data_IF_117341982675
#
_entry.id   IF_117341982675
#
_cell.length_a   1.000
_cell.length_b   1.000
_cell.length_c   1.000
_cell.angle_alpha   90.00
_cell.angle_beta   90.00
_cell.angle_gamma   90.00
#
_symmetry.space_group_name_H-M   'P 1'
#
loop_
_entity.id
_entity.type
_entity.pdbx_description
1 polymer ?
#
# COMPACT_ATOMS: atom_id res chain seq x y z
N UNK A 1 11.64 22.60 -2.93
CA UNK A 1 12.22 23.77 -3.20
C UNK A 1 11.97 23.40 -4.45
N UNK A 2 12.00 24.68 -5.41
CA UNK A 2 11.96 24.15 -6.76
C UNK A 2 12.83 23.77 -7.53
N UNK A 3 13.02 22.47 -8.00
CA UNK A 3 13.82 22.00 -8.17
C UNK A 3 14.02 22.38 -9.95
N UNK A 4 14.50 23.19 -10.18
CA UNK A 4 14.21 23.47 -11.88
C UNK A 4 15.54 22.74 -12.43
N UNK A 5 15.64 22.64 -13.75
CA UNK A 5 16.33 22.17 -14.77
C UNK A 5 17.49 21.79 -15.06
N UNK A 6 18.22 23.12 -13.65
CA UNK A 6 19.54 23.58 -13.90
C UNK A 6 20.47 23.40 -12.83
N UNK A 7 19.60 22.19 -11.44
CA UNK A 7 19.90 21.62 -10.33
C UNK A 7 20.79 20.69 -10.80
N UNK A 8 22.50 21.45 -10.16
CA UNK A 8 23.24 20.18 -10.32
C UNK A 8 23.11 18.48 -9.71
N UNK A 9 22.31 18.94 -8.95
CA UNK A 9 22.04 17.60 -8.04
C UNK A 9 21.25 16.24 -8.93
N UNK A 10 20.29 16.93 -9.66
CA UNK A 10 19.58 15.86 -10.36
C UNK A 10 20.99 15.40 -11.76
N UNK A 11 21.50 16.83 -12.81
CA UNK A 11 22.65 15.91 -13.11
C UNK A 11 23.50 15.08 -12.73
N UNK A 12 23.93 15.60 -11.03
CA UNK A 12 24.32 14.36 -10.92
C UNK A 12 23.98 12.88 -10.85
N UNK A 13 22.87 12.90 -10.24
CA UNK A 13 21.91 11.89 -10.23
C UNK A 13 22.11 11.07 -12.01
N UNK A 14 21.70 11.85 -12.49
CA UNK A 14 21.76 11.33 -13.94
C UNK A 14 23.08 10.52 -14.87
N UNK A 15 23.75 11.67 -14.36
CA UNK A 15 25.22 10.92 -14.31
C UNK A 15 25.44 9.68 -13.88
N UNK A 16 25.59 9.65 -13.08
CA UNK A 16 25.66 8.34 -11.71
C UNK A 16 24.60 7.00 -12.70
N UNK A 17 23.30 7.34 -13.05
CA UNK A 17 22.84 6.36 -13.10
C UNK A 17 23.02 6.03 -15.17
N UNK A 18 23.17 6.68 -15.53
CA UNK A 18 23.82 6.89 -17.11
C UNK A 18 25.52 6.72 -17.46
N UNK A 19 26.05 6.14 -16.69
CA UNK A 19 27.93 6.15 -16.69
C UNK A 19 28.13 6.22 -18.11
N UNK A 20 27.34 5.29 -18.47
CA UNK A 20 28.44 4.51 -20.49
C UNK A 20 27.36 5.65 -21.09
N UNK A 21 27.04 7.20 -20.59
CA UNK A 21 26.62 7.95 -21.69
C UNK A 21 27.56 9.18 -22.06
N UNK A 22 28.08 9.56 -23.06
CA UNK A 22 29.23 10.16 -23.42
C UNK A 22 28.73 11.84 -23.22
N UNK A 23 27.41 11.90 -23.22
CA UNK A 23 26.18 12.89 -23.18
C UNK A 23 25.38 13.10 -22.46
N UNK A 24 24.68 13.83 -21.77
CA UNK A 24 23.36 14.04 -20.88
C UNK A 24 23.02 15.70 -20.90
N UNK A 25 21.79 15.74 -21.60
CA UNK A 25 20.87 16.61 -21.62
C UNK A 25 19.61 16.68 -21.34
N UNK A 26 18.69 17.21 -20.12
CA UNK A 26 17.80 17.80 -19.57
C UNK A 26 17.19 18.35 -20.51
N UNK A 27 16.09 17.52 -21.21
CA UNK A 27 14.99 18.67 -22.00
C UNK A 27 14.28 19.61 -21.31
N UNK A 28 13.37 18.46 -20.58
CA UNK A 28 12.34 18.66 -19.41
C UNK A 28 12.38 18.35 -18.47
N UNK A 29 11.77 19.23 -17.49
CA UNK A 29 11.76 18.55 -15.98
C UNK A 29 10.78 19.22 -15.34
N UNK A 30 9.62 18.90 -15.06
CA UNK A 30 8.32 19.30 -14.18
C UNK A 30 8.05 18.34 -12.91
N UNK A 31 8.68 19.46 -11.62
CA UNK A 31 7.74 18.79 -10.68
C UNK A 31 6.69 18.38 -10.65
N UNK A 32 6.47 17.24 -10.26
CA UNK A 32 5.07 16.63 -9.63
C UNK A 32 4.36 17.23 -7.85
N UNK A 33 3.83 18.42 -7.82
CA UNK A 33 3.49 18.45 -6.67
C UNK A 33 1.51 17.83 -6.25
N UNK A 34 2.33 16.61 -6.26
CA UNK A 34 0.77 15.82 -5.77
C UNK A 34 0.55 15.70 -4.60
N UNK A 35 -0.36 16.55 -3.62
CA UNK A 35 -0.28 15.86 -2.63
C UNK A 35 -0.33 14.42 -2.03
N UNK A 36 -0.23 13.58 -2.59
CA UNK A 36 -0.01 12.32 -2.15
C UNK A 36 1.34 11.85 -2.04
N UNK A 37 2.16 12.22 -2.50
CA UNK A 37 3.73 12.15 -2.21
C UNK A 37 4.55 12.64 -0.56
N UNK A 38 3.91 11.86 0.35
CA UNK A 38 3.96 12.10 1.79
C UNK A 38 5.59 12.27 2.17
N UNK A 39 6.48 11.21 1.56
CA UNK A 39 7.90 11.00 1.72
C UNK A 39 9.48 11.28 0.71
N UNK A 40 8.58 11.51 -0.61
CA UNK A 40 9.45 12.16 -1.52
C UNK A 40 9.30 12.78 -2.43
N UNK A 41 9.94 13.45 -2.95
CA UNK A 41 9.53 14.04 -3.66
C UNK A 41 9.50 13.64 -5.34
N UNK A 42 8.93 14.05 -6.38
CA UNK A 42 8.75 13.23 -7.84
C UNK A 42 8.81 14.26 -8.93
N UNK A 43 10.01 13.93 -9.69
CA UNK A 43 10.33 14.93 -10.87
C UNK A 43 9.94 14.07 -12.11
N UNK A 44 9.18 14.43 -12.99
CA UNK A 44 9.47 14.07 -14.45
C UNK A 44 10.55 14.59 -15.53
N UNK A 45 11.32 13.70 -15.69
CA UNK A 45 12.42 14.57 -16.79
C UNK A 45 12.27 13.69 -18.05
N UNK A 46 12.10 14.61 -18.79
CA UNK A 46 12.89 14.20 -20.10
C UNK A 46 14.21 13.96 -20.96
N UNK A 47 15.06 12.98 -21.35
CA UNK A 47 16.20 13.22 -21.14
C UNK A 47 16.81 12.42 -22.40
N UNK A 48 17.58 13.24 -23.39
CA UNK A 48 18.73 12.16 -24.44
C UNK A 48 19.92 12.43 -23.87
N UNK A 49 19.81 11.27 -23.76
CA UNK A 49 21.44 10.23 -23.56
C UNK A 49 22.27 10.53 -24.37
N UNK A 50 23.31 10.76 -25.06
CA UNK A 50 24.64 10.21 -26.17
C UNK A 50 25.43 8.79 -25.42
N UNK A 51 25.42 7.89 -26.62
CA UNK A 51 25.50 6.53 -26.29
C UNK A 51 26.58 6.36 -27.53
N UNK A 52 27.77 6.41 -27.87
CA UNK A 52 28.76 6.03 -28.94
C UNK A 52 28.52 6.73 -29.76
N UNK A 53 28.06 7.98 -29.49
CA UNK A 53 27.75 9.03 -30.33
C UNK A 53 26.18 9.25 -31.04
N UNK A 54 24.85 7.98 -30.55
CA UNK A 54 24.15 8.39 -31.16
C UNK A 54 22.88 8.30 -29.33
N UNK A 55 21.82 9.87 -30.42
CA UNK A 55 20.90 10.40 -28.98
C UNK A 55 20.10 8.70 -28.82
N UNK A 56 19.84 8.65 -27.63
CA UNK A 56 18.83 7.91 -26.83
C UNK A 56 17.82 8.99 -25.99
N UNK A 57 16.54 9.17 -26.49
CA UNK A 57 15.61 9.73 -25.50
C UNK A 57 15.24 8.90 -24.20
N UNK A 58 14.86 9.57 -23.13
CA UNK A 58 14.53 8.70 -22.06
C UNK A 58 13.40 9.51 -21.45
N UNK A 59 12.25 9.09 -21.10
CA UNK A 59 11.00 9.77 -20.27
C UNK A 59 10.77 9.30 -19.19
N UNK A 60 11.58 9.72 -17.61
CA UNK A 60 12.26 9.33 -17.00
C UNK A 60 10.84 9.40 -15.38
N UNK A 61 11.07 9.02 -14.17
CA UNK A 61 10.33 9.87 -13.14
C UNK A 61 11.87 9.58 -12.12
N UNK A 62 11.80 10.89 -11.37
CA UNK A 62 13.01 10.83 -10.17
C UNK A 62 12.33 10.67 -9.24
N UNK A 63 12.49 10.15 -8.37
CA UNK A 63 11.61 10.14 -7.01
C UNK A 63 12.85 10.39 -6.28
N UNK A 64 13.05 11.63 -5.27
CA UNK A 64 13.76 12.22 -3.98
C UNK A 64 12.79 12.14 -3.14
N UNK A 65 14.37 11.43 -1.74
CA UNK A 65 13.62 11.42 -0.80
C UNK A 65 13.78 13.14 0.24
N UNK A 66 12.94 13.38 0.82
CA UNK A 66 12.31 14.63 1.29
C UNK A 66 13.56 14.76 2.63
N UNK A 67 14.45 15.93 2.60
CA UNK A 67 15.15 16.24 3.11
C UNK A 67 15.22 16.44 4.40
N UNK A 68 13.87 16.73 5.32
CA UNK A 68 13.26 16.51 6.39
C UNK A 68 13.31 15.17 7.03
N UNK A 69 14.28 14.42 7.04
CA UNK A 69 14.35 13.22 7.32
C UNK A 69 14.17 12.98 9.30
N UNK A 70 14.14 13.54 9.84
CA UNK A 70 13.88 13.68 11.19
C UNK A 70 12.33 13.89 11.43
N UNK A 71 11.71 13.95 10.32
CA UNK A 71 9.82 13.30 10.67
C UNK A 71 9.74 11.86 11.50
N UNK A 72 9.69 11.67 12.43
CA UNK A 72 10.44 10.54 13.35
C UNK A 72 9.28 9.24 13.31
N UNK A 73 8.26 9.63 12.52
CA UNK A 73 7.00 8.84 11.98
C UNK A 73 7.92 8.15 10.87
N UNK A 74 8.49 8.51 10.10
CA UNK A 74 8.81 7.64 8.84
C UNK A 74 10.03 7.11 8.59
N UNK A 75 11.08 7.70 9.74
CA UNK A 75 12.61 6.94 10.07
C UNK A 75 11.99 5.63 10.57
N UNK A 76 11.28 5.52 11.70
CA UNK A 76 10.97 4.77 12.32
C UNK A 76 10.30 3.23 11.69
N UNK A 77 10.36 3.11 10.61
CA UNK A 77 9.67 2.32 9.51
C UNK A 77 10.35 2.07 8.33
N UNK A 78 11.52 2.76 8.65
CA UNK A 78 12.73 2.04 7.93
C UNK A 78 11.85 1.87 5.96
N UNK A 79 11.13 2.97 6.03
CA UNK A 79 10.23 2.86 4.29
C UNK A 79 10.93 2.97 3.21
N UNK A 80 12.01 4.49 3.47
CA UNK A 80 12.88 4.43 2.34
C UNK A 80 13.97 3.30 2.42
N UNK A 81 14.93 2.84 3.31
CA UNK A 81 15.57 1.58 3.00
C UNK A 81 14.69 0.41 2.48
N UNK A 82 13.72 0.08 2.95
CA UNK A 82 12.57 -0.78 2.47
C UNK A 82 12.48 -0.62 0.71
N UNK A 83 12.24 0.01 0.36
CA UNK A 83 11.77 1.12 -1.25
C UNK A 83 12.81 0.58 -2.12
N UNK A 84 13.96 1.10 -1.44
CA UNK A 84 15.47 1.00 -2.38
C UNK A 84 15.88 -0.21 -2.33
N UNK A 85 15.38 -1.37 -0.82
CA UNK A 85 16.13 -2.83 -1.19
C UNK A 85 15.20 -3.68 -2.18
N UNK A 86 13.88 -2.98 -1.78
CA UNK A 86 12.83 -3.68 -3.01
C UNK A 86 13.01 -4.08 -4.42
N UNK A 87 13.81 -2.11 -4.78
CA UNK A 87 14.21 -2.04 -6.13
C UNK A 87 15.41 -3.07 -6.96
N UNK A 88 16.51 -3.14 -5.67
CA UNK A 88 17.36 -3.14 -5.90
C UNK A 88 17.67 -5.00 -5.87
N UNK A 89 16.73 -5.35 -5.21
CA UNK A 89 16.52 -7.22 -4.73
C UNK A 89 15.76 -7.55 -5.20
N UNK A 90 14.67 -7.43 -4.66
CA UNK A 90 13.40 -8.13 -5.08
C UNK A 90 12.69 -7.78 -6.36
N UNK A 91 12.39 -7.12 -6.57
CA UNK A 91 11.72 -6.97 -8.28
C UNK A 91 12.60 -7.14 -9.40
N UNK A 92 14.02 -7.15 -9.39
CA UNK A 92 14.41 -8.05 -10.40
C UNK A 92 14.43 -9.68 -10.77
N UNK A 93 14.68 -9.75 -9.14
CA UNK A 93 14.46 -11.38 -8.71
C UNK A 93 13.05 -11.88 -9.66
N UNK A 94 11.48 -11.06 -9.40
CA UNK A 94 10.49 -11.45 -9.89
C UNK A 94 10.56 -11.06 -11.28
N UNK A 95 11.10 -9.81 -11.96
CA UNK A 95 10.98 -9.77 -13.12
C UNK A 95 11.65 -11.14 -13.77
N UNK A 96 12.77 -11.36 -13.19
CA UNK A 96 13.45 -13.20 -13.92
C UNK A 96 12.35 -13.97 -13.91
N UNK A 97 11.25 -13.84 -13.25
CA UNK A 97 10.44 -15.47 -13.17
C UNK A 97 9.44 -14.98 -13.48
N UNK A 98 8.90 -13.77 -13.87
CA UNK A 98 7.38 -13.45 -14.42
C UNK A 98 7.47 -12.74 -15.94
N UNK A 99 8.62 -11.85 -16.48
CA UNK A 99 8.64 -11.07 -17.03
C UNK A 99 8.46 -9.54 -16.63
N UNK A 100 8.94 -8.10 -17.26
CA UNK A 100 8.85 -7.44 -16.49
C UNK A 100 7.52 -6.74 -17.22
N UNK A 101 6.22 -7.42 -16.20
CA UNK A 101 4.66 -6.99 -16.84
C UNK A 101 3.97 -5.67 -15.70
N UNK A 102 4.33 -6.43 -14.44
CA UNK A 102 3.93 -5.40 -13.36
C UNK A 102 4.88 -4.59 -12.46
N UNK A 103 5.46 -4.03 -13.27
CA UNK A 103 6.59 -2.89 -12.21
C UNK A 103 7.18 -2.22 -13.41
N UNK A 104 7.04 -0.78 -13.19
CA UNK A 104 8.19 0.43 -14.24
C UNK A 104 9.77 -0.60 -14.06
N UNK A 105 9.97 -0.04 -15.33
CA UNK A 105 11.47 -0.31 -15.56
C UNK A 105 12.43 0.29 -14.31
N UNK A 106 12.94 -0.05 -13.93
CA UNK A 106 13.84 0.94 -12.59
C UNK A 106 15.37 0.86 -13.34
N UNK A 107 15.82 2.16 -13.11
CA UNK A 107 17.04 1.68 -13.90
C UNK A 107 17.88 2.12 -13.04
N UNK A 108 18.21 2.83 -11.79
CA UNK A 108 19.26 2.66 -11.02
C UNK A 108 18.39 3.17 -9.73
N UNK A 109 19.39 3.05 -8.51
CA UNK A 109 19.21 3.52 -7.56
C UNK A 109 20.52 4.52 -6.86
N UNK A 110 20.52 5.72 -6.67
CA UNK A 110 21.79 6.40 -6.51
C UNK A 110 22.16 6.35 -5.24
N UNK A 111 24.14 6.71 -4.81
CA UNK A 111 24.01 7.23 -3.52
C UNK A 111 23.83 8.25 -2.59
N UNK A 112 22.65 9.11 -3.36
CA UNK A 112 22.07 10.22 -2.90
C UNK A 112 20.98 9.18 -2.52
N UNK A 113 20.72 8.29 -2.30
CA UNK A 113 19.58 7.51 -2.22
C UNK A 113 18.44 7.45 -3.37
N UNK A 114 18.14 8.86 -4.02
CA UNK A 114 17.33 8.89 -5.17
C UNK A 114 16.94 7.13 -6.10
N UNK A 115 15.52 7.41 -6.71
CA UNK A 115 15.45 6.62 -7.80
C UNK A 115 15.26 6.83 -8.52
N UNK A 116 15.37 6.12 -9.76
CA UNK A 116 14.93 6.21 -11.17
C UNK A 116 14.74 5.24 -12.03
N UNK A 117 13.43 5.40 -12.64
CA UNK A 117 12.17 4.59 -13.28
C UNK A 117 11.99 5.49 -14.70
N UNK A 118 11.01 4.43 -15.14
CA UNK A 118 10.71 4.72 -16.14
C UNK A 118 9.45 5.87 -16.24
N UNK A 119 8.81 6.41 -16.47
CA UNK A 119 7.61 7.24 -16.71
C UNK A 119 6.03 6.70 -17.44
N UNK A 120 5.50 5.69 -16.58
CA UNK A 120 4.64 5.34 -17.41
C UNK A 120 3.66 6.09 -17.85
N UNK A 121 3.51 7.24 -17.93
CA UNK A 121 2.23 7.81 -18.21
C UNK A 121 2.71 8.28 -20.01
N UNK A 122 3.85 8.47 -20.52
CA UNK A 122 4.10 8.33 -21.93
C UNK A 122 3.76 7.07 -22.74
N UNK A 123 3.33 5.78 -21.93
CA UNK A 123 3.14 4.66 -22.55
C UNK A 123 1.62 4.49 -22.40
N UNK A 124 0.94 5.48 -21.89
CA UNK A 124 -0.71 5.36 -21.76
C UNK A 124 -0.98 4.99 -20.44
N UNK A 125 0.13 4.91 -19.64
CA UNK A 125 -0.98 4.50 -18.07
C UNK A 125 -1.38 5.35 -17.28
N UNK A 126 -2.81 5.91 -16.59
CA UNK A 126 -2.70 6.45 -15.60
C UNK A 126 -3.06 5.65 -14.21
N UNK A 127 -2.69 6.85 -13.32
CA UNK A 127 -2.38 6.91 -12.41
C UNK A 127 -4.58 5.75 -11.56
N UNK A 128 -4.20 5.15 -10.81
CA UNK A 128 -5.46 4.75 -10.30
C UNK A 128 -6.26 5.25 -9.04
N UNK A 129 -5.46 6.61 -9.12
CA UNK A 129 -6.25 7.83 -8.13
C UNK A 129 -6.97 8.29 -8.62
N UNK A 130 -7.26 8.41 -9.94
CA UNK A 130 -8.38 9.08 -10.88
C UNK A 130 -9.23 8.28 -11.07
N UNK A 131 -9.17 6.95 -10.84
CA UNK A 131 -10.46 6.01 -10.54
C UNK A 131 -11.06 6.58 -9.59
N UNK A 132 -12.37 6.68 -9.71
CA UNK A 132 -13.22 6.90 -7.77
C UNK A 132 -13.12 5.69 -8.22
N UNK A 133 -13.50 4.28 -8.16
CA UNK A 133 -13.30 3.14 -7.64
C UNK A 133 -13.24 1.59 -8.52
N UNK A 134 -12.49 1.00 -8.26
CA UNK A 134 -12.63 -0.09 -9.38
C UNK A 134 -13.88 -1.02 -9.44
N UNK A 135 -14.33 -1.04 -10.38
CA UNK A 135 -15.45 -1.94 -10.91
C UNK A 135 -14.89 -3.31 -10.56
N UNK A 136 -16.02 -4.48 -10.85
CA UNK A 136 -15.97 -5.93 -10.63
C UNK A 136 -14.60 -6.05 -11.71
N UNK A 137 -14.56 -5.71 -12.63
CA UNK A 137 -13.65 -6.48 -13.98
C UNK A 137 -12.12 -5.95 -13.68
N UNK A 138 -12.21 -4.18 -13.25
CA UNK A 138 -10.83 -4.14 -12.77
C UNK A 138 -10.21 -4.82 -11.58
N UNK A 139 -10.90 -5.30 -10.53
CA UNK A 139 -10.70 -6.25 -9.70
C UNK A 139 -10.09 -7.12 -10.41
N UNK A 140 -10.49 -7.67 -10.79
CA UNK A 140 -9.93 -9.24 -11.69
C UNK A 140 -8.08 -9.45 -12.43
N UNK A 141 -8.13 -8.16 -13.06
CA UNK A 141 -7.13 -7.94 -13.85
C UNK A 141 -6.03 -7.19 -12.53
N UNK A 142 -5.92 -6.60 -11.96
CA UNK A 142 -5.35 -6.66 -10.52
C UNK A 142 -5.36 -7.47 -9.56
N UNK A 143 -6.21 -8.38 -9.07
CA UNK A 143 -5.85 -9.68 -8.40
C UNK A 143 -5.11 -10.87 -9.01
N UNK A 144 -5.30 -10.38 -10.73
CA UNK A 144 -4.48 -11.40 -11.17
C UNK A 144 -3.06 -10.96 -10.89
N UNK A 145 -2.77 -9.59 -11.10
CA UNK A 145 -1.58 -9.13 -11.25
C UNK A 145 -0.77 -8.99 -9.28
N UNK A 146 -2.10 -9.45 -8.48
CA UNK A 146 -1.29 -9.43 -7.19
C UNK A 146 -1.12 -10.83 -7.12
N UNK A 147 -1.91 -11.64 -7.22
CA UNK A 147 -1.65 -13.51 -7.02
C UNK A 147 -0.06 -14.02 -8.02
N UNK A 148 0.59 -12.69 -9.10
CA UNK A 148 1.48 -13.21 -9.72
C UNK A 148 2.43 -12.93 -9.04
N UNK A 149 2.51 -11.36 -8.18
CA UNK A 149 3.45 -10.76 -7.39
C UNK A 149 3.86 -11.93 -5.70
N UNK A 150 2.29 -11.93 -5.56
CA UNK A 150 3.00 -12.95 -4.48
C UNK A 150 3.27 -14.20 -4.91
N UNK A 151 3.14 -15.44 -5.82
CA UNK A 151 3.69 -15.83 -6.20
C UNK A 151 5.10 -16.01 -6.92
N UNK A 152 5.61 -14.78 -7.32
CA UNK A 152 6.86 -14.79 -7.51
C UNK A 152 7.80 -14.50 -5.81
N UNK A 153 7.27 -13.88 -4.82
CA UNK A 153 7.64 -13.83 -4.04
C UNK A 153 8.09 -14.90 -2.73
N UNK A 154 7.04 -15.62 -3.34
CA UNK A 154 6.88 -17.39 -2.83
C UNK A 154 7.91 -17.84 -3.19
N UNK A 155 8.25 -17.77 -4.46
CA UNK A 155 9.39 -19.08 -5.07
C UNK A 155 10.75 -18.02 -4.49
N UNK A 156 10.91 -16.83 -4.55
CA UNK A 156 12.05 -16.37 -3.90
C UNK A 156 12.30 -16.78 -2.36
N UNK A 157 11.22 -16.93 -1.71
CA UNK A 157 11.67 -17.38 -0.41
C UNK A 157 11.87 -19.12 -0.20
N UNK A 158 11.31 -19.83 -1.41
CA UNK A 158 11.35 -20.99 -1.34
C UNK A 158 13.01 -21.22 -1.74
N UNK A 159 13.48 -20.60 -2.48
CA UNK A 159 15.28 -20.54 -2.85
C UNK A 159 16.13 -19.72 -1.60
N UNK A 160 15.84 -18.79 -1.09
CA UNK A 160 16.45 -18.05 0.08
C UNK A 160 15.63 -18.37 1.29
N UNK A 161 15.06 -19.10 2.25
CA UNK A 161 14.73 -19.05 3.01
C UNK A 161 14.92 -18.02 4.35
N UNK A 162 16.10 -17.57 4.26
CA UNK A 162 16.88 -16.43 5.14
C UNK A 162 16.37 -15.31 4.89
N UNK A 163 15.62 -14.72 4.00
CA UNK A 163 15.03 -13.85 3.76
C UNK A 163 13.99 -13.07 4.63
N UNK A 164 14.09 -14.33 4.89
CA UNK A 164 12.84 -13.87 6.34
C UNK A 164 13.48 -13.38 7.60
N UNK A 165 14.59 -13.08 7.44
CA UNK A 165 15.66 -12.94 8.91
C UNK A 165 15.62 -11.25 8.61
N UNK A 166 15.43 -10.54 7.53
CA UNK A 166 15.80 -9.53 7.13
C UNK A 166 15.07 -8.22 7.79
N UNK A 167 16.03 -7.71 8.73
CA UNK A 167 15.31 -6.84 9.46
C UNK A 167 14.91 -5.34 8.97
N UNK A 168 15.04 -5.12 7.97
CA UNK A 168 14.23 -4.27 6.99
C UNK A 168 12.94 -4.68 6.44
N UNK A 169 12.67 -5.80 6.70
CA UNK A 169 10.85 -5.99 6.15
C UNK A 169 10.09 -6.25 7.28
N UNK A 170 10.36 -6.38 8.64
CA UNK A 170 9.87 -6.67 9.90
C UNK A 170 9.07 -5.42 10.74
N UNK A 171 9.19 -4.73 10.45
CA UNK A 171 8.98 -3.35 11.35
C UNK A 171 7.17 -3.09 10.67
N UNK A 172 6.57 -2.72 11.14
CA UNK A 172 5.17 -2.08 10.97
C UNK A 172 4.55 -1.24 11.96
N UNK A 173 4.00 -0.71 11.78
CA UNK A 173 2.92 1.08 12.57
C UNK A 173 3.80 0.59 14.14
N UNK A 174 3.87 1.89 14.76
CA UNK A 174 4.12 1.78 16.75
C UNK A 174 3.09 2.32 17.23
N UNK A 175 2.97 1.48 18.28
CA UNK A 175 2.18 1.77 19.39
C UNK A 175 1.35 2.95 19.48
N UNK A 176 2.07 4.10 19.67
CA UNK A 176 1.64 5.75 19.82
C UNK A 176 0.71 5.62 18.46
N UNK A 177 1.14 5.71 17.36
CA UNK A 177 0.67 6.38 16.09
C UNK A 177 -0.97 5.49 16.24
N UNK A 178 -0.84 4.01 16.52
CA UNK A 178 -2.57 3.28 16.70
C UNK A 178 -3.23 4.05 18.00
N UNK A 179 -2.40 4.50 19.07
CA UNK A 179 -3.38 5.16 19.89
C UNK A 179 -3.81 6.66 20.12
N UNK A 180 -3.70 7.20 18.93
CA UNK A 180 -3.54 8.71 18.80
C UNK A 180 -4.76 8.27 17.48
N UNK A 181 -4.55 7.57 16.90
CA UNK A 181 -5.55 7.11 15.40
C UNK A 181 -6.95 6.63 16.21
N UNK A 182 -6.67 5.94 17.53
CA UNK A 182 -7.91 5.43 17.67
C UNK A 182 -8.97 6.50 18.57
N UNK A 183 -7.82 7.04 19.42
CA UNK A 183 -8.84 7.97 20.51
C UNK A 183 -9.43 9.45 19.98
N UNK A 184 -8.93 9.42 18.50
CA UNK A 184 -9.19 10.56 17.63
C UNK A 184 -10.35 9.94 16.53
N UNK A 185 -10.53 8.29 16.67
CA UNK A 185 -11.71 8.40 15.69
C UNK A 185 -12.88 7.00 16.50
N UNK A 186 -12.88 7.18 17.71
CA UNK A 186 -13.59 6.07 18.15
C UNK A 186 -14.75 6.85 18.67
N UNK A 187 -14.72 8.34 18.81
CA UNK A 187 -15.85 8.95 19.15
C UNK A 187 -16.72 9.59 18.01
N UNK A 188 -16.16 9.33 16.43
CA UNK A 188 -16.48 9.39 15.19
C UNK A 188 -17.09 8.37 14.29
N UNK A 189 -16.73 7.21 14.51
CA UNK A 189 -17.34 6.32 14.90
C UNK A 189 -18.92 5.59 15.84
N UNK A 190 -18.31 5.77 16.80
CA UNK A 190 -19.86 6.07 17.88
C UNK A 190 -21.20 6.59 17.33
N UNK A 191 -20.67 8.38 16.67
CA UNK A 191 -21.49 9.65 16.08
C UNK A 191 -21.81 8.52 15.04
N UNK A 192 -21.29 8.37 14.45
CA UNK A 192 -22.07 7.48 13.14
C UNK A 192 -23.29 6.60 12.99
N UNK A 193 -22.76 5.57 13.77
CA UNK A 193 -23.30 4.25 14.40
C UNK A 193 -24.73 4.86 15.01
N UNK A 194 -24.67 6.21 16.08
CA UNK A 194 -26.07 6.73 16.97
C UNK A 194 -26.90 7.02 15.73
N UNK A 195 -26.04 8.05 14.67
CA UNK A 195 -26.94 8.74 13.39
C UNK A 195 -27.15 7.75 12.34
N UNK A 196 -26.68 6.38 12.37
CA UNK A 196 -27.50 5.20 11.96
C UNK A 196 -28.25 3.71 12.58
N UNK A 197 -28.27 4.57 13.76
CA UNK A 197 -29.55 3.72 14.95
C UNK A 197 -28.71 1.97 14.83
N UNK A 198 -27.34 2.28 14.50
CA UNK A 198 -26.85 0.47 15.12
C UNK A 198 -25.73 0.76 15.85
N UNK A 199 -26.53 0.81 17.18
CA UNK A 199 -25.85 1.15 18.47
C UNK A 199 -25.35 0.08 19.00
N UNK A 200 -25.83 -0.89 18.60
CA UNK A 200 -25.28 -2.65 18.98
C UNK A 200 -24.24 -2.65 18.63
N UNK A 201 -23.68 -1.93 17.64
CA UNK A 201 -21.98 -2.37 16.88
C UNK A 201 -21.03 -0.89 18.11
N UNK A 202 -21.22 -0.52 19.02
CA UNK A 202 -20.73 0.47 19.63
C UNK A 202 -19.86 -0.47 20.46
N UNK A 203 -20.74 -1.44 21.65
CA UNK A 203 -19.46 -1.92 21.95
C UNK A 203 -18.57 -2.81 21.93
N UNK A 204 -18.93 -3.43 20.59
CA UNK A 204 -18.06 -4.28 19.41
C UNK A 204 -16.68 -3.73 18.96
N UNK A 205 -16.74 -2.30 18.59
CA UNK A 205 -15.96 -1.68 18.02
C UNK A 205 -14.70 -1.08 19.43
N UNK A 206 -15.72 -0.87 20.81
CA UNK A 206 -14.68 -0.38 21.59
C UNK A 206 -13.93 -2.29 22.18
N UNK A 207 -14.65 -3.03 21.76
CA UNK A 207 -13.41 -4.21 22.10
C UNK A 207 -12.03 -4.25 21.57
N UNK A 208 -12.94 -3.80 19.61
CA UNK A 208 -11.51 -4.52 18.69
C UNK A 208 -10.40 -2.68 18.98
N UNK A 209 -10.58 -1.90 19.67
CA UNK A 209 -10.02 -0.33 19.72
C UNK A 209 -9.23 -1.11 21.28
N UNK A 210 -9.98 -1.58 22.47
CA UNK A 210 -8.87 -1.98 23.33
C UNK A 210 -8.26 -2.81 23.05
N UNK A 211 -8.09 -4.17 22.34
CA UNK A 211 -7.03 -4.56 22.01
C UNK A 211 -6.16 -3.94 20.98
N UNK A 212 -6.53 -3.08 20.20
CA UNK A 212 -5.80 -2.27 19.06
C UNK A 212 -4.84 -1.33 20.44
N UNK A 213 -5.10 -1.10 21.41
CA UNK A 213 -4.48 -0.24 22.11
C UNK A 213 -3.51 -0.94 23.20
N UNK A 214 -3.39 -2.16 23.25
CA UNK A 214 -2.47 -3.68 23.97
C UNK A 214 -1.19 -2.99 22.73
N UNK A 215 0.00 -3.42 23.62
CA UNK A 215 1.29 -3.43 22.93
C UNK A 215 1.80 -3.94 21.88
N UNK A 216 3.04 -3.33 21.26
CA UNK A 216 3.20 -3.80 19.85
C UNK A 216 3.42 -5.58 19.40
N UNK A 217 4.11 -5.47 21.05
CA UNK A 217 4.22 -7.28 20.69
C UNK A 217 3.36 -8.08 20.54
N UNK A 218 2.23 -7.66 21.19
CA UNK A 218 0.52 -8.61 21.35
C UNK A 218 -0.48 -8.72 20.16
N UNK A 219 -0.17 -7.30 19.91
CA UNK A 219 -0.85 -7.02 18.47
C UNK A 219 0.16 -7.46 17.23
N UNK A 220 1.45 -7.84 17.24
CA UNK A 220 2.23 -7.97 15.73
C UNK A 220 1.91 -9.76 16.28
N UNK A 221 2.21 -10.54 17.64
CA UNK A 221 1.86 -12.08 17.84
C UNK A 221 0.83 -12.52 17.03
N UNK A 222 -0.34 -11.34 16.84
CA UNK A 222 -1.21 -12.15 15.39
C UNK A 222 -0.96 -12.26 14.04
N UNK A 223 0.11 -11.79 13.94
CA UNK A 223 0.57 -11.06 12.61
C UNK A 223 2.18 -12.31 12.16
N UNK A 224 2.66 -12.99 13.16
CA UNK A 224 3.91 -13.19 13.00
C UNK A 224 3.63 -14.33 11.89
N UNK A 225 4.69 -14.31 11.11
CA UNK A 225 4.67 -15.07 9.50
C UNK A 225 4.39 -16.69 9.97
N UNK A 226 5.56 -17.17 11.35
CA UNK A 226 5.17 -18.59 11.86
C UNK A 226 3.64 -19.29 11.49
N UNK A 227 2.90 -18.33 11.65
CA UNK A 227 1.01 -18.67 11.85
C UNK A 227 0.62 -18.22 10.73
N UNK A 228 1.57 -18.36 9.52
CA UNK A 228 0.76 -18.25 8.26
C UNK A 228 1.06 -19.49 7.52
N UNK A 229 0.71 -20.65 6.77
CA UNK A 229 1.20 -21.49 5.81
C UNK A 229 1.69 -21.29 4.95
N UNK A 230 1.17 -19.51 4.17
CA UNK A 230 1.56 -19.04 3.27
C UNK A 230 2.31 -17.98 3.54
N UNK A 231 3.38 -17.55 3.65
CA UNK A 231 4.17 -16.25 3.83
C UNK A 231 4.46 -15.91 2.31
N UNK A 232 4.58 -14.67 2.00
CA UNK A 232 4.85 -13.63 0.63
C UNK A 232 5.15 -12.72 0.79
N UNK A 233 5.51 -11.74 0.29
CA UNK A 233 6.06 -10.56 0.09
C UNK A 233 5.19 -9.84 -0.53
N UNK A 234 4.71 -9.17 0.45
CA UNK A 234 3.46 -7.96 0.45
C UNK A 234 4.16 -6.77 0.16
N UNK A 235 3.29 -6.01 -0.57
CA UNK A 235 3.46 -4.57 -1.04
C UNK A 235 3.49 -3.98 0.14
N UNK A 236 2.25 -3.93 1.35
CA UNK A 236 2.14 -3.44 2.10
C UNK A 236 1.03 -2.25 2.21
N UNK A 237 1.29 -1.64 1.18
CA UNK A 237 0.23 -0.49 1.10
C UNK A 237 -0.23 -0.36 -0.64
N UNK A 238 -1.20 -1.73 -0.84
CA UNK A 238 -1.64 -2.04 -1.40
C UNK A 238 -3.14 -1.33 -2.38
N UNK A 239 -2.94 0.02 -2.57
CA UNK A 239 -4.18 0.54 -2.91
C UNK A 239 -4.52 1.20 -4.26
N UNK A 240 -5.06 1.86 -4.79
CA UNK A 240 -5.33 2.49 -6.21
C UNK A 240 -4.32 3.49 -6.51
N UNK A 241 -3.80 4.09 -5.58
CA UNK A 241 -2.94 5.35 -6.01
C UNK A 241 -1.42 4.79 -6.34
N UNK A 242 -1.09 3.29 -5.71
CA UNK A 242 0.16 2.70 -6.18
C UNK A 242 -0.26 1.94 -7.13
N UNK A 243 -1.29 2.21 -8.04
CA UNK A 243 -1.34 1.74 -9.57
C UNK A 243 -1.63 2.30 -10.27
N UNK A 244 -0.78 1.75 -11.36
CA UNK A 244 -0.86 2.32 -12.83
C UNK A 244 -1.88 1.78 -13.94
N UNK A 245 -2.46 2.06 -14.18
CA UNK A 245 -3.42 1.54 -15.17
C UNK A 245 -3.37 1.52 -16.39
N UNK A 246 -3.49 0.50 -17.38
CA UNK A 246 -2.90 0.37 -19.00
C UNK A 246 -4.40 0.54 -19.23
N UNK A 247 -5.48 1.36 -20.11
CA UNK A 247 -6.77 1.08 -20.65
C UNK A 247 -6.27 0.29 -22.13
N UNK A 248 -7.32 -0.01 -22.84
CA UNK A 248 -7.54 -0.64 -24.17
C UNK A 248 -8.55 0.18 -24.76
N UNK A 249 -8.89 0.30 -25.81
CA UNK A 249 -9.73 1.29 -26.80
C UNK A 249 -10.86 1.31 -26.31
N UNK A 250 -11.83 0.57 -25.73
CA UNK A 250 -13.43 0.19 -25.16
C UNK A 250 -13.10 0.71 -23.79
N UNK A 251 -11.91 1.36 -23.19
CA UNK A 251 -11.33 1.53 -21.69
C UNK A 251 -11.76 0.42 -20.67
N UNK A 252 -11.70 -1.02 -20.95
CA UNK A 252 -11.28 -1.90 -20.04
C UNK A 252 -9.88 -1.81 -19.71
N UNK A 253 -9.50 -2.34 -18.53
CA UNK A 253 -8.09 -2.85 -17.97
C UNK A 253 -7.32 -3.45 -19.33
N UNK A 254 -6.02 -3.07 -19.58
CA UNK A 254 -5.38 -4.14 -20.23
C UNK A 254 -3.71 -4.24 -19.58
N UNK A 255 -3.41 -3.46 -18.68
CA UNK A 255 -2.65 -3.75 -17.70
C UNK A 255 -2.07 -3.24 -16.84
N UNK A 256 -1.95 -3.85 -15.57
CA UNK A 256 -1.58 -2.49 -14.29
C UNK A 256 -0.21 -3.30 -13.90
N UNK A 257 0.28 -1.69 -13.40
CA UNK A 257 1.63 -1.39 -12.78
C UNK A 257 2.11 -1.09 -11.56
N UNK A 258 2.99 -1.97 -10.60
CA UNK A 258 2.47 -1.35 -9.28
C UNK A 258 3.89 -0.84 -8.84
N UNK A 259 3.72 0.85 -8.00
CA UNK A 259 4.96 1.48 -8.09
C UNK A 259 5.03 1.94 -5.75
N UNK A 260 5.39 2.46 -5.68
CA UNK A 260 5.17 2.82 -4.36
C UNK A 260 6.00 1.74 -3.37
N UNK A 261 7.50 0.96 -3.47
CA UNK A 261 7.46 -0.35 -2.61
C UNK A 261 7.94 0.29 -1.01
N UNK A 262 7.33 1.10 -0.42
CA UNK A 262 7.86 1.85 0.66
C UNK A 262 7.42 0.69 2.29
N UNK A 263 6.45 0.39 1.52
CA UNK A 263 5.54 -0.35 3.29
C UNK A 263 5.80 -1.83 3.11
N UNK A 264 6.80 -2.37 1.97
CA UNK A 264 6.46 -3.99 2.02
C UNK A 264 7.39 -4.81 3.04
N UNK A 265 6.67 -6.04 3.04
CA UNK A 265 6.70 -7.01 4.17
C UNK A 265 6.22 -8.33 4.04
N UNK A 266 6.72 -9.10 5.31
CA UNK A 266 6.60 -10.54 4.32
C UNK A 266 5.48 -10.92 5.68
N UNK A 267 4.37 -11.60 4.85
CA UNK A 267 3.27 -11.56 5.69
C UNK A 267 2.05 -12.64 4.77
N UNK A 268 0.72 -13.05 5.32
CA UNK A 268 -0.01 -13.85 4.29
C UNK A 268 -0.60 -12.94 3.35
N UNK A 269 -0.85 -13.59 2.05
CA UNK A 269 -0.95 -12.65 1.17
C UNK A 269 -2.38 -12.30 1.58
N UNK A 270 -3.30 -12.73 2.22
CA UNK A 270 -4.66 -11.70 2.70
C UNK A 270 -4.52 -10.44 3.19
N UNK A 271 -3.07 -10.19 3.28
CA UNK A 271 -2.61 -8.70 3.97
C UNK A 271 -3.05 -7.79 2.79
N UNK A 272 -2.15 -7.63 1.89
CA UNK A 272 -2.37 -6.99 0.27
C UNK A 272 -3.91 -7.13 -0.16
N UNK A 273 -4.36 -8.22 -0.54
CA UNK A 273 -5.86 -8.64 -0.52
C UNK A 273 -7.05 -7.60 -0.05
N UNK A 274 -6.63 -7.95 1.34
CA UNK A 274 -7.78 -6.65 2.27
C UNK A 274 -7.26 -5.27 2.20
N UNK A 275 -5.93 -4.95 1.81
CA UNK A 275 -5.38 -3.48 1.79
C UNK A 275 -6.39 -2.97 0.67
N UNK A 276 -6.26 -3.61 -0.48
CA UNK A 276 -6.78 -3.61 -2.19
C UNK A 276 -8.13 -3.34 -1.32
N UNK A 277 -9.15 -4.40 -1.20
CA UNK A 277 -10.25 -4.49 -1.19
C UNK A 277 -10.93 -3.02 -0.17
N UNK A 278 -10.21 -2.64 0.85
CA UNK A 278 -10.36 -1.35 2.07
C UNK A 278 -10.33 -0.02 0.90
N UNK A 279 -9.41 0.09 0.53
CA UNK A 279 -8.95 1.27 -0.05
C UNK A 279 -9.50 1.44 -1.61
N UNK A 280 -9.43 0.42 -2.40
CA UNK A 280 -9.61 0.43 -3.88
C UNK A 280 -10.89 -0.02 -4.22
N UNK A 281 -11.84 -0.69 -3.71
CA UNK A 281 -12.96 -1.00 -4.17
C UNK A 281 -13.99 -1.00 -3.33
N UNK A 282 -15.51 -0.30 -4.06
CA UNK A 282 -16.20 0.23 -3.19
C UNK A 282 -16.97 -0.65 -2.52
N UNK A 283 -17.39 -0.63 -1.23
CA UNK A 283 -18.15 -1.24 0.04
C UNK A 283 -19.43 -2.51 -0.65
N UNK A 284 -20.15 -1.98 -1.60
CA UNK A 284 -21.10 -2.98 -2.29
C UNK A 284 -20.89 -3.87 -3.48
N UNK A 285 -19.60 -3.65 -3.78
CA UNK A 285 -19.06 -4.90 -4.71
C UNK A 285 -18.48 -5.85 -3.76
N UNK A 286 -17.58 -5.50 -2.63
CA UNK A 286 -17.09 -6.32 -1.58
C UNK A 286 -18.33 -6.94 -1.10
N UNK A 287 -19.20 -6.42 -0.60
CA UNK A 287 -20.34 -7.21 0.40
C UNK A 287 -21.20 -8.41 -0.82
N UNK A 288 -20.94 -8.01 -1.80
CA UNK A 288 -21.51 -8.77 -2.84
C UNK A 288 -20.73 -9.52 -3.44
N UNK A 289 -19.57 -9.03 -3.82
CA UNK A 289 -18.57 -10.53 -4.41
C UNK A 289 -17.61 -11.05 -3.95
N UNK A 290 -17.22 -10.65 -2.68
CA UNK A 290 -16.32 -11.30 -1.63
C UNK A 290 -15.90 -12.88 -2.32
N UNK A 291 -16.68 -13.36 -1.81
CA UNK A 291 -16.43 -15.25 -2.35
C UNK A 291 -15.78 -14.99 -3.94
N UNK A 292 -16.17 -14.68 -4.79
CA UNK A 292 -15.87 -14.47 -5.65
C UNK A 292 -14.56 -14.06 -5.90
N UNK A 293 -14.34 -12.41 -5.69
CA UNK A 293 -13.41 -12.13 -5.32
C UNK A 293 -11.80 -12.95 -4.64
N UNK A 294 -12.11 -13.76 -3.89
CA UNK A 294 -10.87 -14.74 -3.42
C UNK A 294 -11.29 -15.93 -3.87
N UNK A 295 -12.67 -16.25 -4.50
CA UNK A 295 -11.84 -17.29 -5.63
C UNK A 295 -11.09 -17.33 -7.00
N UNK A 296 -11.57 -16.04 -7.63
CA UNK A 296 -10.49 -15.09 -8.43
C UNK A 296 -8.86 -15.16 -8.14
N UNK A 297 -8.68 -14.75 -6.69
CA UNK A 297 -7.47 -14.46 -6.55
C UNK A 297 -6.64 -16.10 -6.11
N UNK A 298 -7.20 -16.94 -5.60
CA UNK A 298 -6.74 -18.45 -5.59
C UNK A 298 -6.21 -18.68 -6.44
N UNK A 299 -7.26 -18.70 -7.65
CA UNK A 299 -7.32 -19.51 -9.08
C UNK A 299 -6.18 -18.84 -9.78
N UNK A 300 -5.71 -17.54 -9.29
CA UNK A 300 -4.93 -16.98 -10.29
C UNK A 300 -3.43 -17.55 -9.60
N UNK A 301 -3.46 -17.01 -8.20
CA UNK A 301 -2.11 -17.86 -7.69
C UNK A 301 -1.54 -18.73 -7.60
N UNK A 302 -2.90 -20.02 -8.01
CA UNK A 302 -2.00 -21.71 -8.30
C UNK A 302 -1.86 -21.38 -9.40
N UNK A 303 -2.53 -20.81 -10.45
CA UNK A 303 -1.60 -21.16 -11.86
C UNK A 303 -0.56 -20.18 -11.46
N UNK A 304 -0.22 -19.00 -11.33
CA UNK A 304 1.03 -18.47 -11.18
C UNK A 304 2.02 -19.82 -10.37
N UNK A 305 1.69 -19.58 -9.00
CA UNK A 305 2.64 -20.78 -8.63
C UNK A 305 2.90 -22.19 -9.40
N UNK A 306 1.82 -22.67 -10.15
CA UNK A 306 1.94 -24.09 -11.09
C UNK A 306 2.86 -23.30 -12.37
N UNK A 307 2.74 -22.21 -12.61
CA UNK A 307 3.78 -21.87 -13.79
C UNK A 307 5.31 -21.51 -13.40
N UNK A 308 5.57 -21.16 -12.38
CA UNK A 308 7.07 -20.85 -11.37
C UNK A 308 7.16 -22.25 -10.93
N UNK A 309 6.68 -23.51 -11.28
CA UNK A 309 7.06 -24.79 -10.75
C UNK A 309 6.81 -24.78 -9.34
N UNK A 310 6.63 -24.14 -8.56
CA UNK A 310 6.26 -23.83 -6.95
C UNK A 310 4.58 -24.64 -6.05
N UNK A 311 5.53 -25.76 -5.69
CA UNK A 311 3.96 -26.38 -4.67
C UNK A 311 3.69 -25.25 -3.61
N UNK A 312 2.63 -25.10 -3.42
CA UNK A 312 2.32 -24.58 -2.07
C UNK A 312 0.67 -25.29 -1.71
N UNK A 313 0.43 -26.05 -0.83
CA UNK A 313 -0.56 -26.51 -0.13
C UNK A 313 -0.91 -25.57 0.39
N UNK A 314 -2.16 -24.20 0.07
CA UNK A 314 -2.68 -23.33 0.61
C UNK A 314 -4.09 -23.20 -0.40
N UNK A 315 -5.11 -23.72 0.53
CA UNK A 315 -6.36 -23.90 0.10
C UNK A 315 -7.24 -22.86 0.82
N UNK A 316 -8.72 -22.59 -0.11
CA UNK A 316 -9.90 -21.71 0.31
C UNK A 316 -9.63 -22.18 2.27
N UNK A 317 -9.94 -22.53 2.70
CA UNK A 317 -9.70 -22.60 4.00
C UNK A 317 -8.87 -22.27 4.73
N UNK A 318 -7.47 -22.45 3.83
CA UNK A 318 -6.11 -21.54 4.57
C UNK A 318 -6.33 -19.96 4.61
N UNK A 319 -6.88 -19.75 3.21
CA UNK A 319 -7.03 -17.77 3.30
C UNK A 319 -8.24 -17.45 4.38
N UNK A 320 -9.42 -18.10 3.91
CA UNK A 320 -10.39 -17.44 5.17
C UNK A 320 -9.79 -17.63 6.49
N UNK A 321 -8.77 -19.15 6.78
CA UNK A 321 -8.31 -18.79 7.87
C UNK A 321 -7.46 -17.60 8.03
N UNK A 322 -6.64 -16.80 7.26
CA UNK A 322 -5.67 -16.31 7.20
C UNK A 322 -6.56 -14.74 7.39
N UNK A 323 -7.85 -14.64 6.84
CA UNK A 323 -8.80 -13.49 6.89
C UNK A 323 -8.90 -13.47 8.26
N UNK A 324 -9.67 -14.27 9.24
CA UNK A 324 -9.86 -14.47 10.30
C UNK A 324 -8.36 -13.83 11.24
N UNK A 325 -7.54 -14.31 10.98
CA UNK A 325 -6.13 -13.90 11.86
C UNK A 325 -5.78 -12.46 11.48
N UNK A 326 -6.77 -11.63 10.68
CA UNK A 326 -6.25 -10.69 9.67
C UNK A 326 -7.25 -9.44 10.19
N UNK A 327 -8.42 -9.97 10.88
CA UNK A 327 -9.35 -8.98 10.96
C UNK A 327 -8.79 -7.55 11.71
N UNK A 328 -7.76 -7.65 12.72
CA UNK A 328 -7.05 -6.23 12.68
C UNK A 328 -7.00 -5.22 11.81
N UNK A 329 -6.30 -5.85 10.84
CA UNK A 329 -5.98 -5.40 9.16
C UNK A 329 -6.96 -4.41 9.18
N UNK A 330 -8.41 -4.85 9.04
CA UNK A 330 -9.47 -4.54 8.50
C UNK A 330 -10.11 -3.17 9.06
N UNK A 331 -9.83 -3.37 10.79
CA UNK A 331 -9.89 -2.32 11.80
C UNK A 331 -8.78 -1.34 11.72
N UNK A 332 -7.61 -1.38 11.11
CA UNK A 332 -6.65 -0.50 11.05
C UNK A 332 -6.88 0.59 9.74
N UNK A 333 -7.05 -0.51 8.65
CA UNK A 333 -7.20 0.34 7.46
C UNK A 333 -8.68 1.39 7.41
N UNK A 334 -9.55 0.61 8.17
CA UNK A 334 -10.93 1.53 8.12
C UNK A 334 -10.25 3.08 9.06
N UNK A 335 -9.54 2.79 10.43
CA UNK A 335 -8.80 3.75 10.82
C UNK A 335 -7.88 4.59 10.07
N UNK A 336 -7.03 4.04 9.09
CA UNK A 336 -6.19 5.04 8.29
C UNK A 336 -7.35 5.36 6.81
N UNK A 337 -8.46 4.62 6.77
CA UNK A 337 -8.97 5.26 5.30
C UNK A 337 -9.72 7.15 5.96
N UNK A 338 -10.26 7.35 7.18
CA UNK A 338 -10.80 7.86 7.92
C UNK A 338 -10.07 9.01 7.77
N UNK A 339 -8.71 8.60 8.55
CA UNK A 339 -7.18 9.50 8.21
C UNK A 339 -7.05 10.66 6.44
N UNK A 340 -7.00 9.98 5.63
CA UNK A 340 -6.90 9.72 4.41
C UNK A 340 -7.92 11.03 3.75
N UNK A 341 -9.27 10.45 4.02
CA UNK A 341 -10.86 11.30 3.69
C UNK A 341 -10.94 12.52 4.25
N UNK A 342 -10.43 12.87 5.13
CA UNK A 342 -10.75 14.56 6.32
C UNK A 342 -9.58 15.46 5.67
N UNK A 343 -8.98 15.72 4.17
CA UNK A 343 -9.08 16.68 3.90
C UNK A 343 -7.67 17.37 4.57
N UNK A 344 -6.76 16.33 4.94
CA UNK A 344 -5.76 16.86 6.06
C UNK A 344 -4.43 17.30 4.96
N UNK A 345 -5.03 17.43 3.89
CA UNK A 345 -3.87 18.30 3.17
C UNK A 345 -3.71 19.74 3.42
N UNK A 346 -4.57 20.24 4.21
CA UNK A 346 -4.53 21.49 4.77
C UNK A 346 -4.05 21.48 6.68
N UNK A 347 -3.57 20.52 7.16
CA UNK A 347 -2.69 19.75 8.33
C UNK A 347 -1.72 19.74 8.11
N UNK A 348 -0.54 20.63 7.98
CA UNK A 348 0.97 21.18 8.45
C UNK A 348 0.36 20.29 9.66
N UNK A 349 1.55 19.49 10.15
CA UNK A 349 2.11 18.38 11.14
C UNK A 349 0.94 18.07 11.90
N UNK A 350 0.59 16.59 11.63
CA UNK A 350 0.38 15.80 12.82
C UNK A 350 0.92 16.08 14.34
N UNK A 351 2.35 16.38 14.41
CA UNK A 351 2.53 17.15 15.67
C UNK A 351 1.63 17.96 16.06
N UNK A 352 0.90 18.47 15.40
CA UNK A 352 0.19 19.93 16.05
C UNK A 352 -1.88 20.16 16.25
N UNK A 353 -1.97 18.76 15.79
CA UNK A 353 -3.52 18.69 15.84
C UNK A 353 -4.22 18.35 17.65
N UNK A 354 -2.65 17.85 18.83
CA UNK A 354 -3.20 17.87 19.87
C UNK A 354 -3.27 19.31 20.70
N UNK A 355 -4.75 19.61 21.33
CA UNK A 355 -5.30 19.87 22.21
C UNK A 355 -5.12 21.85 22.30
N UNK A 356 -5.44 22.46 21.08
CA UNK A 356 -5.36 24.04 21.06
C UNK A 356 -7.11 24.41 20.69
N UNK A 357 -8.45 23.21 20.44
CA UNK A 357 -9.26 24.08 20.90
C UNK A 357 -10.79 23.29 21.08
N UNK A 358 -11.05 23.28 21.99
CA UNK A 358 -12.33 22.37 22.63
C UNK A 358 -13.83 22.49 22.20
N UNK A 359 -13.74 23.95 21.58
CA UNK A 359 -15.22 24.42 20.64
C UNK A 359 -15.39 24.20 19.45
N UNK A 360 -14.19 23.37 18.73
CA UNK A 360 -14.38 23.39 17.05
C UNK A 360 -15.24 22.05 16.94
N UNK A 361 -15.79 21.75 16.31
CA UNK A 361 -15.91 20.28 16.05
C UNK A 361 -14.60 19.57 15.81
N UNK A 362 -14.56 18.27 16.02
CA UNK A 362 -13.28 17.97 15.57
C UNK A 362 -13.42 17.54 14.34
N UNK A 363 -11.96 17.93 13.52
CA UNK A 363 -11.71 17.63 12.43
C UNK A 363 -12.46 16.57 11.58
N UNK A 364 -12.45 15.44 12.27
CA UNK A 364 -12.73 13.98 12.09
C UNK A 364 -13.66 13.37 12.36
N UNK A 365 -15.18 14.42 12.55
CA UNK A 365 -16.45 14.56 13.01
C UNK A 365 -17.12 15.35 11.50
N UNK A 366 -16.31 16.36 10.88
CA UNK A 366 -16.40 16.90 9.80
C UNK A 366 -16.73 16.05 7.90
N UNK A 367 -15.81 15.05 8.10
CA UNK A 367 -15.53 13.53 6.94
C UNK A 367 -17.03 12.92 7.12
N UNK A 368 -17.86 13.23 8.27
CA UNK A 368 -19.06 12.54 8.47
C UNK A 368 -20.24 13.36 7.44
N UNK A 369 -19.85 14.48 7.29
CA UNK A 369 -20.74 15.39 6.68
C UNK A 369 -20.45 15.02 4.80
N UNK A 370 -19.82 14.24 4.51
CA UNK A 370 -19.44 13.27 3.24
C UNK A 370 -20.87 12.07 3.38
N UNK A 371 -21.77 12.34 3.00
CA UNK A 371 -22.61 11.33 3.10
C UNK A 371 -21.83 9.85 2.50
N UNK A 372 -21.65 10.29 1.27
CA UNK A 372 -20.59 9.49 0.28
C UNK A 372 -19.88 8.46 1.41
N UNK A 373 -18.93 9.22 1.64
CA UNK A 373 -17.99 8.70 3.42
C UNK A 373 -18.69 7.99 4.08
N UNK A 374 -19.63 8.70 4.62
CA UNK A 374 -20.61 8.03 6.03
C UNK A 374 -21.30 6.75 6.28
N UNK A 375 -21.95 6.96 4.35
CA UNK A 375 -22.33 5.49 3.83
C UNK A 375 -21.07 4.34 3.76
N UNK A 376 -20.49 4.75 3.30
CA UNK A 376 -19.25 3.67 2.69
C UNK A 376 -18.85 3.04 4.33
N UNK A 377 -18.67 3.86 5.29
CA UNK A 377 -17.38 3.41 6.37
C UNK A 377 -18.93 2.35 7.20
N UNK A 378 -19.92 3.00 7.19
CA UNK A 378 -21.03 2.41 7.78
C UNK A 378 -21.36 1.20 7.09
N UNK A 379 -21.24 0.90 5.64
CA UNK A 379 -20.96 -0.29 5.02
C UNK A 379 -19.94 -1.54 5.38
N UNK A 380 -18.98 -0.73 5.80
CA UNK A 380 -17.73 -1.40 5.70
C UNK A 380 -17.72 -2.20 7.34
N UNK A 381 -18.29 -1.15 8.35
CA UNK A 381 -18.40 -1.65 9.82
C UNK A 381 -19.95 -2.74 9.78
N UNK A 382 -20.86 -2.97 9.33
CA UNK A 382 -21.35 -3.95 8.96
C UNK A 382 -20.99 -5.19 8.21
N UNK A 383 -20.09 -5.30 6.81
CA UNK A 383 -19.38 -5.94 6.70
C UNK A 383 -18.45 -6.78 7.72
N UNK A 384 -17.84 -6.02 8.56
CA UNK A 384 -17.28 -6.51 9.78
C UNK A 384 -17.63 -6.98 10.66
N UNK A 385 -19.18 -7.29 11.00
CA UNK A 385 -20.01 -8.05 11.37
C UNK A 385 -20.15 -9.38 10.98
N UNK A 386 -20.70 -8.88 9.37
CA UNK A 386 -21.08 -10.00 8.63
C UNK A 386 -19.89 -11.20 8.42
N UNK A 387 -18.79 -10.59 8.93
CA UNK A 387 -17.19 -11.29 8.74
C UNK A 387 -16.73 -12.03 9.87
N UNK A 388 -17.76 -11.62 10.99
CA UNK A 388 -16.95 -12.16 12.34
C UNK A 388 -16.00 -11.57 12.93
N UNK A 389 -15.62 -10.22 12.23
CA UNK A 389 -14.63 -9.18 12.68
C UNK A 389 -14.63 -9.21 14.27
N UNK A 390 -15.58 -8.68 15.24
CA UNK A 390 -15.85 -8.34 16.25
C UNK A 390 -15.69 -9.50 17.29
N UNK A 391 -16.43 -10.91 16.90
CA UNK A 391 -16.04 -11.84 17.80
C UNK A 391 -14.96 -12.60 17.69
N UNK A 392 -13.81 -12.33 16.63
CA UNK A 392 -12.34 -12.75 16.77
C UNK A 392 -11.33 -11.63 17.86
N UNK A 393 -11.79 -10.32 18.15
CA UNK A 393 -10.92 -9.93 18.90
C UNK A 393 -11.39 -9.95 20.34
N UNK A 394 -12.94 -10.15 20.40
CA UNK A 394 -13.60 -11.00 21.77
C UNK A 394 -13.11 -12.59 21.94
N UNK A 395 -12.56 -13.44 21.03
CA UNK A 395 -11.61 -14.66 21.34
C UNK A 395 -9.96 -13.91 21.54
N UNK A 396 -9.78 -13.23 21.18
CA UNK A 396 -8.31 -12.36 21.47
C UNK A 396 -8.25 -11.98 22.60
N UNK A 397 -8.85 -10.91 23.33
CA UNK A 397 -9.03 -10.54 24.22
C UNK A 397 -9.12 -11.45 25.46
N UNK A 398 -9.63 -12.83 25.59
CA UNK A 398 -9.97 -13.80 26.47
C UNK A 398 -8.99 -14.65 26.40
N UNK A 399 -8.34 -15.04 25.38
CA UNK A 399 -7.09 -15.84 25.28
C UNK A 399 -6.13 -15.39 25.75
N UNK A 400 -5.92 -13.98 26.07
CA UNK A 400 -4.47 -13.24 26.60
C UNK A 400 -4.58 -13.62 28.36
N UNK A 401 -5.43 -14.32 28.68
CA UNK A 401 -5.60 -14.54 30.53
C UNK A 401 -5.00 -15.45 31.15
N UNK A 402 -4.33 -16.76 29.91
CA UNK A 402 -3.55 -18.06 30.22
C UNK A 402 -2.18 -17.50 30.32
#
# INVERSE_FOLDING_TARGET
>A
MNFNSDDKHVKNILKSCFQNADKIRILESNEKNDEIHFTSSIIQLKVECYQNGKPQYKDLILKIPNSDRSNSYFSRFDFYHKEIRTYAEMIPRMIHRLGNRIFPTHYCTTSSESLVFENLSSQGYKSGAKEDFFDLEHNYLILKALAQFHAASYRIRQENPDILNEAAFHKTISIDARQDSIDTWYPVMCKLLRQREATHLIPEIEKAFSFLRQDDDRVYSTVKSSHFKLVVFNHGDFRKENLQLKHDSLGGIENVKFIDFQACWWSSPVYDFLVHLIFSVPIEIVEKHFEKLVDEYLANLKKALKGLKCFCDYERADFMKDVSRLHFVIISCLLAKCIFSSNISHAKKVDTLVLEDKEKMHPYEECLQDEAFAQSLFGWLKFCEKLGVFETFEKWTNNSVS
#
